data_IF_378095988542
#
_entry.id   IF_378095988542
#
_cell.length_a   1.000
_cell.length_b   1.000
_cell.length_c   1.000
_cell.angle_alpha   90.00
_cell.angle_beta   90.00
_cell.angle_gamma   90.00
#
_symmetry.space_group_name_H-M   'P 1'
#
loop_
_entity.id
_entity.type
_entity.pdbx_description
1 polymer ?
#
# COMPACT_ATOMS: atom_id res chain seq x y z
N UNK A 1 -2.62 -3.75 15.43
CA UNK A 1 -0.91 -3.29 15.19
C UNK A 1 -1.43 -1.61 15.43
N UNK A 2 -1.13 -0.83 16.34
CA UNK A 2 -2.20 0.79 15.95
C UNK A 2 -0.62 1.33 16.18
N UNK A 3 -0.74 2.78 15.51
CA UNK A 3 -0.10 3.91 15.77
C UNK A 3 -0.67 4.42 16.73
N UNK A 4 0.31 5.95 17.38
CA UNK A 4 -0.58 6.93 18.20
C UNK A 4 0.19 8.28 17.11
N UNK A 5 -0.76 8.89 16.24
CA UNK A 5 -0.21 9.99 15.83
C UNK A 5 -1.75 11.22 15.67
N UNK A 6 -0.73 12.40 16.44
CA UNK A 6 -1.56 13.33 16.46
C UNK A 6 -3.28 13.07 17.09
N UNK A 7 -2.54 12.79 18.27
CA UNK A 7 -4.01 12.56 19.27
C UNK A 7 -4.90 10.92 18.80
N UNK A 8 -4.68 10.38 17.78
CA UNK A 8 -5.75 9.65 17.56
C UNK A 8 -4.39 8.33 17.10
N UNK A 9 -5.36 6.84 17.43
CA UNK A 9 -4.69 5.79 17.09
C UNK A 9 -5.58 4.81 15.68
N UNK A 10 -4.43 5.03 14.66
CA UNK A 10 -4.22 4.63 13.26
C UNK A 10 -4.27 2.91 13.20
N UNK A 11 -5.41 2.27 12.89
CA UNK A 11 -4.58 0.78 12.81
C UNK A 11 -3.83 0.54 11.81
N UNK A 12 -2.65 -0.22 11.51
CA UNK A 12 -1.64 -0.54 10.79
C UNK A 12 -2.09 -2.05 9.98
N UNK A 13 -1.36 -1.66 9.03
CA UNK A 13 -1.84 -3.15 7.80
C UNK A 13 -0.14 -2.93 6.94
N UNK A 14 -0.14 -4.49 7.04
CA UNK A 14 1.37 -4.82 6.83
C UNK A 14 1.31 -4.83 5.01
N UNK A 15 1.98 -4.67 4.23
CA UNK A 15 1.70 -4.99 3.30
C UNK A 15 2.38 -6.20 2.47
N UNK A 16 3.10 -6.58 3.32
CA UNK A 16 4.14 -7.74 2.86
C UNK A 16 3.15 -9.09 3.57
N UNK A 17 2.14 -8.95 4.60
CA UNK A 17 1.61 -9.88 5.32
C UNK A 17 0.25 -9.86 4.04
N UNK A 18 -0.31 -8.98 3.48
CA UNK A 18 -1.44 -8.70 2.85
C UNK A 18 -1.41 -9.46 1.43
N UNK A 19 -0.29 -8.98 0.82
CA UNK A 19 0.51 -9.58 -0.42
C UNK A 19 1.28 -10.85 -0.45
N UNK A 20 1.26 -11.34 0.43
CA UNK A 20 1.74 -12.76 0.67
C UNK A 20 2.97 -12.43 0.75
N UNK A 21 4.17 -11.59 0.59
CA UNK A 21 5.35 -11.03 -0.19
C UNK A 21 6.43 -11.45 0.85
N UNK A 22 7.71 -11.91 0.89
CA UNK A 22 8.75 -12.65 2.01
C UNK A 22 8.82 -11.11 3.05
N UNK A 23 9.01 -11.18 4.10
CA UNK A 23 8.95 -10.10 5.35
C UNK A 23 10.66 -10.02 5.01
N UNK A 24 10.60 -8.50 4.16
CA UNK A 24 12.05 -7.71 4.32
C UNK A 24 11.97 -7.21 5.26
N UNK A 25 11.50 -6.65 6.36
CA UNK A 25 11.24 -5.93 7.85
C UNK A 25 11.13 -7.05 8.68
N UNK A 26 11.53 -7.44 9.91
CA UNK A 26 11.67 -8.21 10.49
C UNK A 26 11.06 -7.39 11.87
N UNK A 27 11.68 -6.70 12.26
CA UNK A 27 11.27 -5.41 13.42
C UNK A 27 10.33 -4.17 12.50
N UNK A 28 9.13 -3.98 13.36
CA UNK A 28 8.38 -3.42 13.14
C UNK A 28 8.52 -1.85 13.18
N UNK A 29 10.03 -1.66 13.76
CA UNK A 29 10.11 0.00 14.42
C UNK A 29 11.43 -0.08 13.05
N UNK A 30 11.67 -0.62 12.40
CA UNK A 30 12.40 -0.35 11.29
C UNK A 30 11.95 -0.24 10.12
N UNK A 31 10.54 -0.30 9.83
CA UNK A 31 9.78 0.02 8.83
C UNK A 31 9.21 1.49 8.82
N UNK A 32 8.58 2.07 7.66
CA UNK A 32 7.93 3.38 6.99
C UNK A 32 6.24 3.55 7.41
N UNK A 33 5.64 4.17 8.05
CA UNK A 33 4.35 4.37 8.30
C UNK A 33 3.67 4.84 7.03
N UNK A 34 2.80 4.73 6.25
CA UNK A 34 2.47 5.66 5.37
C UNK A 34 0.68 5.77 6.08
N UNK A 35 0.27 6.77 6.23
CA UNK A 35 -1.17 7.21 6.76
C UNK A 35 -1.98 7.46 5.73
N UNK A 36 -2.94 6.65 5.39
CA UNK A 36 -3.82 6.86 3.94
C UNK A 36 -5.14 7.16 4.84
N UNK A 37 -6.05 7.91 4.28
CA UNK A 37 -7.69 8.39 4.26
C UNK A 37 -8.55 7.89 3.28
N UNK A 38 -9.08 7.23 4.20
CA UNK A 38 -10.65 6.95 2.57
C UNK A 38 -11.82 7.19 3.80
N UNK A 39 -12.97 8.26 2.97
CA UNK A 39 -13.93 8.14 3.63
C UNK A 39 -14.05 8.70 5.02
N UNK A 40 -13.07 9.53 5.31
CA UNK A 40 -12.74 9.65 6.67
C UNK A 40 -12.19 8.53 7.84
N UNK A 41 -12.14 7.56 7.44
CA UNK A 41 -11.43 6.51 8.01
C UNK A 41 -9.65 6.58 8.26
N UNK A 42 -9.07 6.27 8.88
CA UNK A 42 -7.30 6.82 8.49
C UNK A 42 -6.74 4.86 8.61
N UNK A 43 -5.90 4.66 7.41
CA UNK A 43 -5.21 3.60 7.78
C UNK A 43 -3.81 3.48 7.60
N UNK A 44 -3.01 3.10 8.68
CA UNK A 44 -1.29 2.93 8.69
C UNK A 44 -0.63 2.36 7.50
N UNK A 45 -0.47 2.11 6.80
CA UNK A 45 0.49 0.92 5.87
C UNK A 45 1.48 0.97 6.02
N UNK A 46 2.38 -0.24 6.95
CA UNK A 46 3.48 -0.41 6.90
C UNK A 46 4.21 -1.00 5.62
N UNK A 47 5.46 -0.30 5.24
CA UNK A 47 6.07 -0.10 3.69
C UNK A 47 7.71 0.09 4.26
N UNK A 48 8.12 -0.76 3.24
CA UNK A 48 9.85 -1.01 3.52
C UNK A 48 10.68 0.84 3.21
N UNK A 49 9.90 1.32 2.15
CA UNK A 49 11.22 2.59 1.63
C UNK A 49 9.90 3.28 1.10
N UNK A 50 10.23 4.70 1.30
CA UNK A 50 9.54 5.63 0.25
C UNK A 50 10.31 6.28 -0.67
N UNK A 51 10.36 5.97 -1.87
CA UNK A 51 10.76 6.31 -3.09
C UNK A 51 10.72 7.62 -3.38
N UNK A 52 9.40 8.25 -3.41
CA UNK A 52 8.44 9.56 -3.23
C UNK A 52 7.75 9.72 -4.50
N UNK A 53 7.59 11.14 -5.06
CA UNK A 53 6.30 10.99 -6.09
C UNK A 53 6.67 10.83 -7.35
N UNK A 54 6.23 10.46 -8.08
CA UNK A 54 6.65 9.92 -9.52
C UNK A 54 5.33 9.87 -10.76
N UNK A 55 5.49 10.76 -11.85
CA UNK A 55 4.80 10.93 -12.80
C UNK A 55 4.50 9.17 -13.38
N UNK A 56 3.46 8.89 -13.59
CA UNK A 56 3.25 7.59 -13.93
C UNK A 56 2.10 7.39 -15.48
N UNK A 57 1.90 6.49 -16.45
CA UNK A 57 0.55 6.01 -17.12
C UNK A 57 0.41 4.71 -16.85
N UNK A 58 -0.70 4.90 -16.11
CA UNK A 58 -1.48 4.25 -15.57
C UNK A 58 -1.73 3.04 -17.00
N UNK A 59 -1.58 1.59 -16.71
CA UNK A 59 -2.31 0.45 -17.66
C UNK A 59 -3.43 -0.21 -16.70
N UNK A 60 -4.12 -0.39 -17.06
CA UNK A 60 -5.27 -1.33 -16.67
C UNK A 60 -5.23 -2.67 -16.52
N UNK A 61 -5.08 -3.33 -15.81
CA UNK A 61 -4.72 -4.75 -15.55
C UNK A 61 -6.16 -5.36 -15.80
N UNK A 62 -5.77 -6.45 -16.93
CA UNK A 62 -7.51 -7.17 -17.23
C UNK A 62 -8.12 -8.14 -15.90
N UNK A 63 -8.85 -8.30 -15.67
CA UNK A 63 -9.57 -8.81 -14.77
C UNK A 63 -8.58 -10.21 -14.48
N UNK A 64 -8.23 -10.73 -15.73
CA UNK A 64 -7.96 -12.30 -15.58
C UNK A 64 -6.29 -12.01 -14.81
N UNK A 65 -5.60 -11.16 -14.83
CA UNK A 65 -4.17 -10.42 -14.02
C UNK A 65 -4.59 -10.30 -12.22
N UNK A 66 -5.29 -9.90 -11.97
CA UNK A 66 -5.21 -9.69 -10.78
C UNK A 66 -6.98 -9.86 -10.04
N UNK A 67 -6.90 -10.92 -8.84
CA UNK A 67 -8.43 -11.39 -8.36
C UNK A 67 -8.89 -10.36 -6.96
N UNK A 68 -7.24 -9.45 -6.79
CA UNK A 68 -7.38 -8.77 -5.26
C UNK A 68 -8.18 -7.83 -5.75
N UNK A 69 -8.63 -7.18 -4.70
CA UNK A 69 -9.43 -6.06 -4.52
C UNK A 69 -9.00 -5.09 -4.33
N UNK A 70 -7.69 -5.22 -3.96
CA UNK A 70 -6.79 -4.39 -3.46
C UNK A 70 -5.91 -3.67 -4.51
N UNK A 71 -5.68 -4.13 -5.57
CA UNK A 71 -4.93 -3.58 -6.95
C UNK A 71 -5.81 -3.09 -7.87
N UNK A 72 -5.81 -1.75 -7.85
CA UNK A 72 -6.66 -0.98 -9.40
C UNK A 72 -6.15 -0.87 -10.67
N UNK A 73 -4.59 -0.79 -10.67
CA UNK A 73 -3.74 -1.27 -11.92
C UNK A 73 -2.36 -1.84 -12.31
N UNK A 74 -1.81 -1.40 -12.92
CA UNK A 74 0.11 -1.45 -13.10
C UNK A 74 0.36 -0.23 -14.21
N UNK A 75 1.56 0.38 -13.88
CA UNK A 75 2.05 1.09 -14.61
C UNK A 75 3.78 0.21 -14.68
N UNK A 76 4.53 1.17 -15.70
CA UNK A 76 5.17 1.08 -16.33
C UNK A 76 6.48 1.91 -15.81
N UNK A 77 7.50 1.87 -14.81
CA UNK A 77 7.76 2.39 -14.60
C UNK A 77 9.37 3.16 -15.46
N UNK A 78 9.97 4.55 -15.57
CA UNK A 78 11.38 4.75 -16.13
C UNK A 78 12.46 3.83 -16.93
N UNK A 79 12.19 3.24 -15.54
CA UNK A 79 13.41 2.02 -15.52
C UNK A 79 12.89 0.48 -16.26
N UNK A 80 11.84 0.65 -16.69
CA UNK A 80 10.89 -0.72 -16.98
C UNK A 80 10.09 -1.54 -16.22
N UNK A 81 10.47 -1.22 -14.78
CA UNK A 81 9.62 -1.97 -13.90
C UNK A 81 8.61 -1.34 -13.56
N UNK A 82 7.33 -2.23 -12.99
CA UNK A 82 6.81 -2.62 -13.15
C UNK A 82 5.65 -2.21 -11.70
N UNK A 83 5.07 -0.98 -11.71
CA UNK A 83 4.57 -0.79 -10.48
C UNK A 83 3.13 -1.23 -10.11
N UNK A 84 2.80 -1.81 -9.17
CA UNK A 84 1.10 -2.34 -8.87
C UNK A 84 0.70 -0.70 -8.01
N UNK A 85 -0.44 -0.41 -8.45
CA UNK A 85 -1.51 0.55 -8.04
C UNK A 85 -2.57 -0.12 -7.33
N UNK A 86 -2.27 0.29 -5.84
CA UNK A 86 -3.06 -0.25 -4.79
C UNK A 86 -4.15 0.48 -4.48
N UNK A 87 -5.28 -0.09 -4.38
CA UNK A 87 -6.88 0.85 -3.99
C UNK A 87 -6.95 0.57 -2.82
N UNK A 88 -6.01 1.58 -1.98
CA UNK A 88 -6.54 2.34 -0.34
C UNK A 88 -7.90 1.84 -0.07
N UNK A 89 -8.73 2.22 -0.64
CA UNK A 89 -10.39 2.17 -0.78
C UNK A 89 -11.13 0.68 -0.16
N UNK A 90 -10.18 -0.27 -0.91
CA UNK A 90 -10.43 -1.54 -0.87
C UNK A 90 -9.82 -2.49 0.21
N UNK A 91 -8.98 -1.72 1.15
CA UNK A 91 -8.28 -2.11 2.84
C UNK A 91 -9.39 -1.37 3.74
N UNK A 92 -9.53 -0.38 3.59
CA UNK A 92 -10.66 0.82 4.22
C UNK A 92 -12.42 0.44 4.54
N UNK A 93 -12.60 -0.55 3.76
CA UNK A 93 -13.99 -1.23 3.50
C UNK A 93 -13.92 -2.33 3.55
N UNK A 94 -13.33 -3.24 4.21
CA UNK A 94 -12.99 -4.82 4.38
C UNK A 94 -12.78 -4.81 5.84
#
# INVERSE_FOLDING_TARGET
MVVHVRGEYVPLLKLHDEFKLPQTIANPWDGLVVIVESQGKSLGLVVDELIGQQQIVIKSLDREITSSKAISGAAILGDGTIALIIDVHGFISA
#
